data_IF_528219444193
#
_entry.id   IF_528219444193
#
_cell.length_a   1.000
_cell.length_b   1.000
_cell.length_c   1.000
_cell.angle_alpha   90.00
_cell.angle_beta   90.00
_cell.angle_gamma   90.00
#
_symmetry.space_group_name_H-M   'P 1'
#
loop_
_entity.id
_entity.type
_entity.pdbx_description
1 polymer ?
#
# COMPACT_ATOMS: atom_id res chain seq x y z
N UNK A 1 -11.02 -0.04 13.23
CA UNK A 1 -10.19 -1.34 12.56
C UNK A 1 -10.25 -2.49 13.01
N UNK A 2 -9.90 -2.66 14.24
CA UNK A 2 -9.62 -3.62 15.30
C UNK A 2 -11.46 -4.38 15.34
N UNK A 3 -12.30 -3.86 15.63
CA UNK A 3 -13.90 -5.04 15.30
C UNK A 3 -13.81 -5.09 13.66
N UNK A 4 -13.50 -4.28 12.59
CA UNK A 4 -13.36 -5.30 11.06
C UNK A 4 -12.42 -6.40 10.81
N UNK A 5 -11.10 -6.63 11.93
CA UNK A 5 -10.39 -7.56 11.85
C UNK A 5 -11.58 -8.85 12.31
N UNK A 6 -12.09 -8.76 13.23
CA UNK A 6 -12.82 -10.05 13.75
C UNK A 6 -13.72 -10.53 12.86
N UNK A 7 -14.38 -8.90 12.12
CA UNK A 7 -15.02 -9.72 11.53
C UNK A 7 -14.84 -10.12 9.64
N UNK A 8 -13.35 -10.02 9.31
CA UNK A 8 -12.79 -10.47 8.54
C UNK A 8 -12.63 -11.97 8.74
N UNK A 9 -12.07 -12.54 9.95
CA UNK A 9 -11.64 -13.35 10.34
C UNK A 9 -13.15 -14.66 10.78
N UNK A 10 -14.23 -14.04 10.65
CA UNK A 10 -15.52 -14.74 10.47
C UNK A 10 -16.54 -13.74 9.81
N UNK A 11 -16.89 -13.66 8.64
CA UNK A 11 -17.71 -12.72 8.15
C UNK A 11 -19.01 -12.92 8.36
N UNK A 12 -19.75 -12.20 8.29
CA UNK A 12 -21.61 -12.16 8.47
C UNK A 12 -21.89 -13.09 6.50
N UNK A 13 -22.52 -13.91 6.81
CA UNK A 13 -23.56 -14.00 5.45
C UNK A 13 -23.89 -13.06 4.87
N UNK A 14 -23.19 -12.53 3.60
CA UNK A 14 -23.75 -11.46 2.38
C UNK A 14 -22.97 -10.74 2.79
N UNK A 15 -21.93 -10.21 3.49
CA UNK A 15 -21.35 -8.99 3.79
C UNK A 15 -19.96 -8.80 3.51
N UNK A 16 -19.38 -9.99 2.32
CA UNK A 16 -18.06 -9.97 2.10
C UNK A 16 -17.46 -9.09 1.42
N UNK A 17 -18.08 -8.99 0.40
CA UNK A 17 -17.59 -7.78 -0.49
C UNK A 17 -17.93 -6.40 0.28
N UNK A 18 -18.84 -5.76 1.03
CA UNK A 18 -18.84 -4.67 1.67
C UNK A 18 -17.06 -4.59 2.73
N UNK A 19 -17.26 -5.54 3.70
CA UNK A 19 -16.18 -5.61 4.40
C UNK A 19 -14.68 -5.30 3.72
N UNK A 20 -14.65 -5.91 2.69
CA UNK A 20 -13.59 -6.22 1.57
C UNK A 20 -13.17 -4.73 1.62
N UNK A 21 -14.51 -4.51 1.07
CA UNK A 21 -14.36 -2.42 0.47
C UNK A 21 -14.01 -1.74 2.05
N UNK A 22 -14.51 -1.97 2.98
CA UNK A 22 -13.94 -0.88 4.48
C UNK A 22 -12.53 -1.52 4.44
N UNK A 23 -11.84 -2.89 4.07
CA UNK A 23 -10.30 -3.13 4.14
C UNK A 23 -9.42 -2.26 3.16
N UNK A 24 -10.14 -2.39 2.19
CA UNK A 24 -9.18 -1.68 1.19
C UNK A 24 -9.01 -0.49 1.03
N UNK A 25 -10.54 0.32 0.83
CA UNK A 25 -10.60 1.52 0.56
C UNK A 25 -10.91 2.85 1.58
N UNK A 26 -11.40 2.06 2.75
CA UNK A 26 -11.53 3.19 4.27
C UNK A 26 -10.60 3.13 5.19
N UNK A 27 -9.72 2.74 5.08
CA UNK A 27 -8.37 2.98 5.91
C UNK A 27 -7.13 3.92 5.37
N UNK A 28 -7.29 4.96 6.59
CA UNK A 28 -6.22 5.74 6.20
C UNK A 28 -4.67 4.85 5.75
N UNK A 29 -3.88 5.41 4.97
CA UNK A 29 -2.47 5.42 4.77
C UNK A 29 -1.32 5.41 5.78
N UNK A 30 -0.38 5.01 5.95
CA UNK A 30 1.02 5.64 6.56
C UNK A 30 1.22 5.12 8.28
N UNK A 31 1.18 5.79 8.76
CA UNK A 31 1.57 5.85 10.06
C UNK A 31 0.08 6.21 11.23
N UNK A 32 -0.84 5.88 10.82
CA UNK A 32 -2.25 6.54 11.75
C UNK A 32 -2.58 4.84 11.98
N UNK A 33 -3.37 5.10 13.39
CA UNK A 33 -3.64 4.15 14.47
C UNK A 33 -4.66 2.85 13.86
N UNK A 34 -5.64 3.41 12.52
CA UNK A 34 -5.78 2.03 11.96
C UNK A 34 -4.96 1.66 10.82
N UNK A 35 -4.07 2.38 10.31
CA UNK A 35 -2.85 1.98 9.54
C UNK A 35 -2.34 1.04 10.38
N UNK A 36 -1.93 1.20 11.11
CA UNK A 36 -0.68 0.10 12.34
C UNK A 36 -1.48 -1.36 12.12
N UNK A 37 -3.11 -1.30 13.19
CA UNK A 37 -3.81 -2.45 13.30
C UNK A 37 -4.24 -3.07 11.67
N UNK A 38 -4.23 -2.64 10.78
CA UNK A 38 -4.38 -3.01 9.27
C UNK A 38 -3.05 -4.19 8.94
N UNK A 39 -1.89 -3.30 9.14
CA UNK A 39 -0.82 -3.45 8.80
C UNK A 39 -0.42 -4.79 9.55
N UNK A 40 -0.86 -4.63 10.54
CA UNK A 40 -0.33 -5.83 11.79
C UNK A 40 -1.08 -7.22 11.08
N UNK A 41 -2.77 -7.02 11.08
CA UNK A 41 -3.11 -8.08 10.34
C UNK A 41 -3.20 -8.70 9.29
N UNK A 42 -2.75 -7.83 8.11
CA UNK A 42 -2.12 -8.14 6.92
C UNK A 42 -1.30 -8.67 6.88
N UNK A 43 -0.01 -8.37 7.72
CA UNK A 43 1.26 -9.09 7.97
C UNK A 43 1.33 -10.74 8.55
N UNK A 44 0.56 -10.89 9.68
CA UNK A 44 -0.20 -12.04 10.24
C UNK A 44 -0.79 -12.96 9.26
N UNK A 45 -1.73 -12.60 8.57
CA UNK A 45 -2.66 -13.41 7.46
C UNK A 45 -1.39 -13.53 6.14
N UNK A 46 -0.52 -12.95 5.59
CA UNK A 46 0.73 -13.27 4.75
C UNK A 46 1.47 -14.57 5.67
N UNK A 47 2.18 -15.02 6.74
CA UNK A 47 2.74 -15.54 7.57
C UNK A 47 1.85 -16.50 7.94
N UNK A 48 0.87 -16.60 8.39
CA UNK A 48 -0.22 -18.02 8.79
C UNK A 48 -0.18 -17.57 10.22
N UNK A 49 0.08 -16.88 10.55
CA UNK A 49 -0.20 -16.42 12.00
C UNK A 49 -1.74 -16.40 12.63
N UNK A 50 -2.15 -16.00 11.25
CA UNK A 50 -3.78 -15.46 11.45
C UNK A 50 -4.51 -16.14 10.55
N UNK A 51 -5.63 -16.23 10.00
CA UNK A 51 -6.54 -16.58 8.99
C UNK A 51 -7.90 -15.84 8.91
N UNK A 52 -8.17 -15.75 7.25
CA UNK A 52 -9.14 -15.02 6.80
C UNK A 52 -9.76 -15.61 5.87
N UNK A 53 -11.07 -16.06 5.64
CA UNK A 53 -12.01 -16.77 4.25
C UNK A 53 -12.30 -15.69 3.24
N UNK A 54 -11.77 -14.23 2.96
CA UNK A 54 -11.94 -13.60 2.25
C UNK A 54 -10.12 -12.99 2.20
N UNK A 55 -9.28 -12.74 2.76
CA UNK A 55 -7.90 -12.74 2.30
C UNK A 55 -6.55 -13.64 2.26
N UNK A 56 -6.64 -14.07 1.41
CA UNK A 56 -5.20 -14.71 1.23
C UNK A 56 -4.12 -14.49 1.42
N UNK A 57 -3.00 -15.36 1.93
CA UNK A 57 -1.74 -14.68 2.32
C UNK A 57 -1.16 -13.55 0.89
N UNK A 58 -1.60 -14.02 0.02
CA UNK A 58 -0.99 -13.42 -1.64
C UNK A 58 -1.92 -11.98 -1.69
N UNK A 59 -3.11 -12.35 -1.39
CA UNK A 59 -3.93 -10.55 -1.36
C UNK A 59 -3.71 -10.22 -0.25
N UNK A 60 -2.87 -10.06 1.03
CA UNK A 60 -2.70 -9.46 2.07
C UNK A 60 -1.50 -8.49 1.56
N UNK A 61 -0.30 -9.53 1.36
CA UNK A 61 1.12 -8.84 0.28
C UNK A 61 0.38 -7.97 -0.67
N UNK A 62 -0.37 -8.19 -1.63
CA UNK A 62 -1.06 -6.94 -2.22
C UNK A 62 -1.52 -5.68 -1.32
N UNK A 63 -2.24 -6.31 -0.60
CA UNK A 63 -3.22 -4.76 0.37
C UNK A 63 -2.08 -4.47 0.95
N UNK A 64 -0.87 -4.63 1.88
CA UNK A 64 0.25 -4.17 2.25
C UNK A 64 1.14 -3.04 0.90
N UNK A 65 0.76 -3.72 -0.07
CA UNK A 65 1.63 -2.81 -1.05
C UNK A 65 0.92 -1.37 -1.59
N UNK A 66 -0.30 -1.08 -0.77
CA UNK A 66 -1.20 -0.22 -1.13
C UNK A 66 -1.23 1.31 -0.02
N UNK A 67 -0.63 0.71 1.08
CA UNK A 67 -0.38 1.18 2.27
C UNK A 67 0.40 2.66 2.02
N UNK A 68 1.03 3.27 0.66
CA UNK A 68 1.88 4.07 0.88
C UNK A 68 3.69 4.01 1.49
N UNK A 69 3.35 3.21 2.78
CA UNK A 69 4.32 4.03 3.70
C UNK A 69 3.88 3.45 4.88
N UNK A 70 5.38 3.33 5.72
CA UNK A 70 5.45 3.43 7.28
C UNK A 70 5.31 1.95 7.52
N UNK A 71 3.95 1.28 8.06
CA UNK A 71 4.02 0.16 8.80
C UNK A 71 4.12 -1.26 8.45
N UNK A 72 3.73 -0.82 6.73
CA UNK A 72 3.23 -2.17 5.35
C UNK A 72 5.17 -2.64 5.46
N UNK A 73 5.94 -1.48 5.42
CA UNK A 73 7.04 -1.84 4.93
C UNK A 73 7.82 -3.32 5.15
N UNK A 74 8.02 -3.32 6.54
CA UNK A 74 8.61 -4.58 7.04
C UNK A 74 8.39 -5.72 6.86
N UNK A 75 6.80 -6.15 6.59
CA UNK A 75 6.23 -6.84 6.13
C UNK A 75 6.50 -7.84 4.78
N UNK A 76 6.00 -6.62 3.77
CA UNK A 76 6.63 -6.59 2.65
C UNK A 76 8.06 -7.20 2.71
N UNK A 77 9.43 -6.57 3.17
CA UNK A 77 10.36 -7.15 3.11
C UNK A 77 10.64 -8.32 3.11
N UNK A 78 10.20 -8.39 4.96
CA UNK A 78 10.41 -10.04 5.13
C UNK A 78 9.80 -10.94 4.04
N UNK A 79 8.44 -10.58 3.50
CA UNK A 79 7.80 -11.41 1.95
C UNK A 79 9.15 -11.71 0.78
N UNK A 80 10.30 -10.87 0.87
CA UNK A 80 10.84 -11.23 -0.11
C UNK A 80 11.88 -12.62 -0.09
N UNK A 81 11.61 -13.00 1.54
CA UNK A 81 12.04 -14.57 1.47
C UNK A 81 11.37 -15.91 1.20
N UNK A 82 9.77 -15.34 0.89
CA UNK A 82 8.80 -15.97 0.85
C UNK A 82 8.84 -16.70 -1.03
N UNK A 83 8.91 -17.94 -1.31
CA UNK A 83 8.97 -17.95 -2.59
C UNK A 83 7.44 -17.91 -3.10
N UNK A 84 6.33 -17.99 -2.84
CA UNK A 84 5.04 -17.48 -3.18
C UNK A 84 4.70 -15.93 -2.84
N UNK A 85 5.45 -15.73 -1.92
CA UNK A 85 4.92 -13.93 -1.83
C UNK A 85 5.85 -12.81 -2.74
N UNK A 86 7.07 -13.58 -2.40
CA UNK A 86 7.92 -13.02 -2.91
C UNK A 86 8.13 -12.10 -4.35
N UNK A 87 7.38 -12.69 -5.64
CA UNK A 87 7.05 -11.78 -6.60
C UNK A 87 5.93 -10.68 -6.42
N UNK A 88 5.07 -11.15 -5.50
CA UNK A 88 3.98 -9.93 -5.33
C UNK A 88 4.66 -9.00 -4.74
N UNK A 89 5.35 -9.16 -3.62
CA UNK A 89 6.39 -8.33 -2.00
C UNK A 89 7.01 -7.23 -2.89
N UNK A 90 7.77 -7.54 -4.18
CA UNK A 90 8.58 -6.97 -4.70
C UNK A 90 7.93 -5.98 -6.04
N UNK A 91 6.51 -6.91 -6.73
CA UNK A 91 6.14 -5.70 -6.88
C UNK A 91 5.40 -4.40 -6.24
N UNK A 92 5.37 -4.96 -4.87
CA UNK A 92 4.47 -3.33 -4.50
C UNK A 92 6.04 -2.73 -3.87
N UNK A 93 7.22 -3.36 -3.74
CA UNK A 93 8.31 -2.27 -3.18
C UNK A 93 8.63 -1.34 -4.26
N UNK A 94 8.64 -2.34 -5.79
CA UNK A 94 8.63 -1.58 -6.77
C UNK A 94 8.87 -0.33 -7.13
N UNK A 95 7.24 -0.05 -6.63
CA UNK A 95 6.40 1.14 -6.44
C UNK A 95 6.07 1.96 -5.12
N UNK A 96 6.95 1.07 -3.96
CA UNK A 96 6.62 1.77 -2.94
C UNK A 96 8.15 3.35 -2.93
N UNK A 97 7.38 4.35 -2.85
CA UNK A 97 8.19 5.54 -2.45
C UNK A 97 8.88 5.62 -1.22
N UNK A 98 7.93 5.54 -0.16
CA UNK A 98 8.61 5.75 1.25
C UNK A 98 9.65 5.00 2.22
N UNK A 99 10.49 4.47 1.00
CA UNK A 99 11.47 3.52 2.09
C UNK A 99 12.59 3.82 2.58
N UNK A 100 12.95 5.16 2.82
CA UNK A 100 13.87 6.10 3.90
C UNK A 100 14.91 5.03 3.96
N UNK A 101 15.33 4.89 5.08
CA UNK A 101 16.06 3.99 6.13
C UNK A 101 15.75 2.23 5.67
N UNK A 102 14.76 1.67 5.14
CA UNK A 102 14.61 0.90 4.71
C UNK A 102 14.96 0.10 3.26
N UNK A 103 15.27 1.06 2.90
CA UNK A 103 15.89 1.23 1.41
C UNK A 103 17.21 -0.04 1.68
N UNK A 104 17.93 0.05 2.83
CA UNK A 104 19.47 -0.47 3.30
C UNK A 104 19.02 -2.03 3.52
N UNK A 105 17.63 -2.56 3.74
CA UNK A 105 17.35 -3.80 4.10
C UNK A 105 16.89 -4.24 2.77
N UNK A 106 16.43 -3.97 1.75
CA UNK A 106 16.09 -4.88 0.36
C UNK A 106 17.71 -4.69 -0.30
N UNK A 107 18.56 -3.55 0.02
CA UNK A 107 20.13 -3.70 -0.77
C UNK A 107 20.82 -4.77 0.23
N UNK A 108 20.86 -5.25 1.74
CA UNK A 108 21.49 -6.08 1.94
C UNK A 108 20.97 -7.58 1.41
N UNK A 109 19.52 -7.92 1.41
CA UNK A 109 18.81 -9.13 1.03
C UNK A 109 19.63 -9.03 -0.85
N UNK A 110 19.32 -8.24 -1.68
CA UNK A 110 19.97 -7.91 -3.03
C UNK A 110 21.51 -8.54 -2.94
N UNK A 111 21.90 -7.90 -2.31
CA UNK A 111 23.93 -8.43 -1.45
C UNK A 111 24.23 -9.73 -1.51
N UNK A 112 23.17 -10.14 -0.51
CA UNK A 112 22.97 -12.05 0.02
C UNK A 112 22.83 -12.67 -1.33
N UNK A 113 21.90 -12.17 -2.49
CA UNK A 113 21.73 -13.10 -3.70
C UNK A 113 20.16 -12.77 -3.36
N UNK A 114 19.59 -12.81 -2.83
CA UNK A 114 18.29 -12.21 -3.13
C UNK A 114 17.68 -12.08 -4.71
N UNK A 115 17.11 -12.86 -5.02
CA UNK A 115 16.66 -12.60 -6.78
C UNK A 115 15.76 -11.40 -6.95
N UNK A 116 14.54 -11.50 -5.65
CA UNK A 116 13.45 -10.81 -6.12
C UNK A 116 14.36 -8.82 -5.22
N UNK A 117 14.75 -9.51 -4.58
CA UNK A 117 14.95 -8.23 -3.88
C UNK A 117 16.67 -7.51 -4.98
N UNK A 118 17.49 -8.11 -5.68
CA UNK A 118 17.72 -7.56 -6.74
C UNK A 118 16.86 -6.88 -7.89
N UNK A 119 15.87 -7.54 -8.46
CA UNK A 119 14.69 -6.86 -8.93
C UNK A 119 13.94 -5.49 -8.64
N UNK A 120 14.15 -5.60 -7.32
CA UNK A 120 13.38 -4.68 -6.26
C UNK A 120 14.18 -2.95 -6.90
N UNK A 121 15.80 -3.38 -6.71
CA UNK A 121 16.75 -2.70 -6.71
C UNK A 121 16.63 -2.15 -8.06
N UNK A 122 16.85 -2.96 -9.03
CA UNK A 122 16.82 -3.05 -10.43
C UNK A 122 15.83 -1.90 -10.98
N UNK A 123 14.46 -2.36 -10.82
CA UNK A 123 13.14 -1.33 -10.95
C UNK A 123 13.26 -0.15 -10.57
N UNK A 124 13.93 0.15 -9.12
CA UNK A 124 14.05 1.76 -8.63
C UNK A 124 15.15 2.55 -9.41
N UNK A 125 16.29 1.72 -10.18
CA UNK A 125 17.22 2.16 -10.34
C UNK A 125 16.50 2.64 -12.23
N UNK A 126 15.69 1.62 -12.55
CA UNK A 126 15.21 2.00 -14.23
C UNK A 126 14.02 3.06 -14.29
N UNK A 127 13.67 4.04 -12.75
CA UNK A 127 12.42 4.59 -12.61
C UNK A 127 11.02 4.24 -12.61
N UNK A 128 11.13 2.71 -12.85
CA UNK A 128 9.82 1.99 -13.49
C UNK A 128 8.35 2.46 -12.49
N UNK A 129 8.98 3.19 -11.15
CA UNK A 129 7.93 4.21 -10.28
C UNK A 129 7.54 5.41 -10.90
N UNK A 130 7.87 5.59 -11.48
CA UNK A 130 7.85 7.31 -12.67
C UNK A 130 6.97 6.62 -14.21
N UNK A 131 7.68 5.83 -14.73
CA UNK A 131 7.66 5.62 -16.32
C UNK A 131 6.73 4.75 -16.47
N UNK A 132 6.21 4.15 -15.56
CA UNK A 132 5.04 3.22 -15.35
C UNK A 132 3.57 4.08 -15.38
N UNK A 133 3.69 5.52 -14.84
CA UNK A 133 2.61 6.38 -14.94
C UNK A 133 2.60 7.29 -16.17
N UNK A 134 0.87 7.59 -16.14
CA UNK A 134 1.05 8.25 -17.84
C UNK A 134 1.42 9.79 -17.29
N UNK A 135 2.24 10.04 -18.56
CA UNK A 135 2.81 11.13 -19.10
C UNK A 135 1.96 12.23 -18.98
N UNK A 136 1.99 13.80 -18.35
CA UNK A 136 1.24 14.67 -18.47
C UNK A 136 0.55 14.82 -20.40
N UNK A 137 -0.46 15.17 -20.37
CA UNK A 137 -1.31 15.71 -21.56
C UNK A 137 -0.55 16.26 -22.47
N UNK A 138 -0.08 16.58 -23.56
CA UNK A 138 0.32 18.02 -24.47
C UNK A 138 -0.94 18.98 -24.68
N UNK A 139 -2.11 18.22 -24.31
CA UNK A 139 -3.12 19.21 -24.49
C UNK A 139 -4.21 18.98 -23.15
N UNK A 140 -4.40 19.70 -22.52
CA UNK A 140 -5.18 19.35 -21.42
C UNK A 140 -6.89 20.06 -21.88
N UNK A 141 -8.22 20.00 -22.01
CA UNK A 141 -9.07 20.23 -22.38
C UNK A 141 -9.85 20.97 -20.68
N UNK A 142 -10.52 21.67 -20.03
CA UNK A 142 -11.20 22.11 -19.02
C UNK A 142 -11.93 22.90 -19.27
N UNK A 143 -13.08 22.94 -18.12
CA UNK A 143 -14.45 24.13 -18.08
C UNK A 143 -13.56 25.22 -17.14
N UNK A 144 -13.44 26.17 -17.48
CA UNK A 144 -13.37 27.30 -16.91
C UNK A 144 -14.30 27.59 -15.68
N UNK A 145 -13.93 26.85 -13.99
CA UNK A 145 -14.52 27.80 -13.12
C UNK A 145 -13.87 28.91 -12.43
N UNK A 146 -14.70 30.04 -12.99
CA UNK A 146 -14.20 31.15 -12.64
C UNK A 146 -14.71 31.97 -11.47
N UNK A 147 -13.74 32.36 -10.51
CA UNK A 147 -14.44 32.79 -8.96
C UNK A 147 -14.16 34.31 -8.83
N UNK A 148 -14.94 35.29 -9.38
CA UNK A 148 -14.60 37.18 -9.48
C UNK A 148 -13.99 37.42 -8.56
N UNK A 149 -13.20 38.35 -8.69
CA UNK A 149 -12.63 39.03 -7.37
C UNK A 149 -11.27 38.16 -6.97
N UNK A 150 -11.54 38.88 -5.59
CA UNK A 150 -10.41 38.00 -4.42
C UNK A 150 -10.65 36.14 -4.23
N UNK A 151 -10.25 35.40 -4.20
CA UNK A 151 -10.14 34.33 -3.67
C UNK A 151 -9.53 34.06 -2.70
N UNK A 152 -9.53 34.61 -1.36
CA UNK A 152 -8.91 33.89 0.10
C UNK A 152 -9.14 32.82 0.30
N UNK A 153 -8.39 32.25 1.25
CA UNK A 153 -7.83 30.75 1.91
C UNK A 153 -9.30 30.80 2.81
N UNK A 154 -9.60 31.73 3.17
CA UNK A 154 -10.77 31.61 4.00
C UNK A 154 -12.17 31.27 3.29
N UNK A 155 -12.35 31.83 2.28
CA UNK A 155 -13.60 31.79 1.39
C UNK A 155 -13.13 30.41 0.98
N UNK A 156 -12.42 29.55 0.73
CA UNK A 156 -12.22 27.97 0.33
C UNK A 156 -12.41 27.12 1.70
N UNK A 157 -11.68 27.70 2.78
CA UNK A 157 -12.03 27.27 4.43
C UNK A 157 -11.75 28.01 5.20
N UNK A 158 -12.99 28.53 5.47
CA UNK A 158 -14.10 29.42 6.60
C UNK A 158 -12.94 29.14 7.91
N UNK A 159 -12.74 29.81 9.16
CA UNK A 159 -12.49 29.68 10.08
C UNK A 159 -13.98 30.22 10.64
N UNK A 160 -14.08 28.98 12.09
CA UNK A 160 -15.50 29.03 12.20
C UNK A 160 -15.68 30.48 13.06
#
# INVERSE_FOLDING_TARGET
>A
MAALVELLKTPPVGEEEFLLDLLINRVPPGVDEAAYVKAGFLAAVAKGDTTSPLVSPEKAIELLGTMQGGYNIHPLIDALDDAKLAPIAAKALSHTLLMFDNFYDVEEKAKAGNEYAKQVMQSWADAEWFLSRPPLAEKITVTVFKVTGETNTDDLSPAP
#
